data_IF_988689116664
#
_entry.id   IF_988689116664
#
_cell.length_a   1.000
_cell.length_b   1.000
_cell.length_c   1.000
_cell.angle_alpha   90.00
_cell.angle_beta   90.00
_cell.angle_gamma   90.00
#
_symmetry.space_group_name_H-M   'P 1'
#
loop_
_entity.id
_entity.type
_entity.pdbx_description
1 polymer ?
#
# COMPACT_ATOMS: atom_id res chain seq x y z
N UNK A 1 -9.29 5.67 4.43
CA UNK A 1 -8.50 6.66 3.43
C UNK A 1 -7.34 5.57 2.43
N UNK A 2 -7.13 5.17 1.35
CA UNK A 2 -6.39 4.61 0.27
C UNK A 2 -5.47 4.81 -0.38
N UNK A 3 -4.33 5.41 0.30
CA UNK A 3 -3.15 5.36 -0.56
C UNK A 3 -2.85 4.57 -1.12
N UNK A 4 -1.88 5.15 -2.63
CA UNK A 4 -1.05 4.14 -3.28
C UNK A 4 0.48 3.86 -2.90
N UNK A 5 1.11 4.17 -3.75
CA UNK A 5 2.82 3.96 -3.84
C UNK A 5 3.35 5.31 -3.32
N UNK A 6 3.80 5.06 -2.48
CA UNK A 6 4.72 6.00 -1.25
C UNK A 6 6.57 5.97 -1.99
N UNK A 7 7.25 5.41 -2.13
CA UNK A 7 8.45 5.05 -2.79
C UNK A 7 9.64 6.11 -1.90
N UNK A 8 9.34 5.98 -0.38
CA UNK A 8 10.13 6.12 0.17
C UNK A 8 10.19 8.10 0.32
N UNK A 9 9.36 8.74 -0.11
CA UNK A 9 9.04 9.73 0.23
C UNK A 9 8.29 10.19 1.30
N UNK A 10 9.24 10.27 2.35
CA UNK A 10 8.82 10.54 4.07
C UNK A 10 7.98 11.69 3.83
N UNK A 11 8.58 12.87 3.03
CA UNK A 11 8.02 13.64 3.68
C UNK A 11 6.61 14.61 2.64
N UNK A 12 6.39 13.87 1.77
CA UNK A 12 5.06 13.51 1.23
C UNK A 12 4.35 12.37 1.54
N UNK A 13 4.71 11.46 2.88
CA UNK A 13 4.15 9.92 3.81
C UNK A 13 3.46 11.49 4.87
N UNK A 14 4.11 12.22 5.17
CA UNK A 14 3.66 13.39 6.46
C UNK A 14 2.58 14.05 5.64
N UNK A 15 2.77 14.76 4.74
CA UNK A 15 1.40 15.71 4.07
C UNK A 15 0.15 14.71 3.84
N UNK A 16 0.41 13.41 3.20
CA UNK A 16 -0.81 12.82 3.26
C UNK A 16 -1.53 12.68 4.46
N UNK A 17 -0.96 12.53 5.62
CA UNK A 17 -1.48 12.72 7.08
C UNK A 17 -1.81 14.00 7.37
N UNK A 18 -1.13 14.63 7.17
CA UNK A 18 -1.52 16.14 7.46
C UNK A 18 -2.99 16.31 6.90
N UNK A 19 -3.24 16.05 5.38
CA UNK A 19 -4.74 16.10 4.46
C UNK A 19 -5.67 14.98 5.01
N UNK A 20 -5.19 13.75 5.58
CA UNK A 20 -6.17 12.55 5.37
C UNK A 20 -6.52 12.62 7.04
N UNK A 21 -6.00 13.07 7.72
CA UNK A 21 -5.85 12.96 9.63
C UNK A 21 -5.15 12.23 9.77
N UNK A 22 -4.04 12.35 10.53
CA UNK A 22 -3.33 11.46 11.65
C UNK A 22 -3.97 10.10 12.29
N UNK A 23 -3.52 9.05 11.87
CA UNK A 23 -3.66 7.77 12.67
C UNK A 23 -4.09 8.07 14.42
N UNK A 24 -5.10 8.07 15.20
CA UNK A 24 -6.14 7.02 14.87
C UNK A 24 -7.50 7.72 14.25
N UNK A 25 -7.45 9.47 13.56
CA UNK A 25 -8.40 10.10 13.10
C UNK A 25 -8.91 9.60 12.08
N UNK A 26 -8.06 9.01 11.25
CA UNK A 26 -8.71 8.20 10.11
C UNK A 26 -8.12 6.99 10.05
N UNK A 27 -8.90 5.94 9.18
CA UNK A 27 -8.76 4.91 9.13
C UNK A 27 -7.92 4.52 8.05
N UNK A 28 -6.69 4.09 7.72
CA UNK A 28 -5.72 3.84 6.68
C UNK A 28 -5.73 2.07 6.15
N UNK A 29 -5.88 2.14 4.64
CA UNK A 29 -5.29 0.58 3.81
C UNK A 29 -4.32 1.67 2.94
N UNK A 30 -3.46 1.20 2.91
CA UNK A 30 -2.40 1.24 2.05
C UNK A 30 -1.98 0.02 1.01
N UNK A 31 -1.61 0.65 -0.29
CA UNK A 31 -2.43 -0.52 -1.63
C UNK A 31 -0.69 -1.32 -2.00
N UNK A 32 0.48 -0.51 -1.10
CA UNK A 32 2.21 -1.26 -1.32
C UNK A 32 3.24 -0.16 -1.75
N UNK A 33 4.58 -0.44 -1.93
CA UNK A 33 5.39 0.26 -2.97
C UNK A 33 5.89 1.47 -1.75
N UNK A 34 5.99 1.19 -0.83
CA UNK A 34 6.64 2.11 0.50
C UNK A 34 8.12 1.96 0.11
N UNK A 35 8.77 1.74 -0.26
CA UNK A 35 10.01 1.78 -0.18
C UNK A 35 11.14 1.74 -2.02
N UNK A 36 12.28 2.04 -1.82
CA UNK A 36 12.93 2.19 -2.90
C UNK A 36 12.84 3.74 -3.88
N UNK A 37 13.46 3.71 -4.59
CA UNK A 37 13.40 4.87 -5.32
C UNK A 37 13.75 6.24 -4.77
N UNK A 38 13.11 6.35 -3.83
CA UNK A 38 12.91 7.65 -2.60
C UNK A 38 13.84 7.81 -2.16
N UNK A 39 14.34 8.59 -1.15
CA UNK A 39 15.85 9.21 -0.66
C UNK A 39 15.65 8.49 1.06
N UNK A 40 14.27 8.01 1.58
CA UNK A 40 14.14 7.62 2.71
C UNK A 40 13.15 6.66 3.54
N UNK A 41 13.62 5.77 2.62
CA UNK A 41 12.51 4.26 2.30
C UNK A 41 12.23 3.97 4.07
N UNK A 42 13.34 3.95 4.62
CA UNK A 42 13.61 3.64 5.65
C UNK A 42 12.38 4.26 7.07
N UNK A 43 12.53 5.64 7.30
CA UNK A 43 11.76 6.24 7.66
C UNK A 43 10.78 6.14 7.21
N UNK A 44 10.15 6.00 6.02
CA UNK A 44 8.79 5.60 5.25
C UNK A 44 7.99 4.36 5.87
N UNK A 45 8.63 3.26 6.14
CA UNK A 45 8.02 1.92 6.36
C UNK A 45 8.70 1.79 7.71
N UNK A 46 9.21 2.59 8.98
CA UNK A 46 9.31 2.54 10.05
C UNK A 46 8.06 3.37 10.20
N UNK A 47 7.62 4.29 10.24
CA UNK A 47 6.46 4.91 10.47
C UNK A 47 4.98 4.57 10.44
N UNK A 48 5.09 3.74 9.15
CA UNK A 48 4.10 2.73 8.58
C UNK A 48 3.82 1.56 9.39
N UNK A 49 5.00 1.10 10.07
CA UNK A 49 4.77 -0.35 10.28
C UNK A 49 4.63 -0.19 12.67
N UNK A 50 4.94 1.30 12.43
CA UNK A 50 4.57 2.13 13.63
C UNK A 50 3.22 1.84 14.44
N UNK A 51 2.94 2.51 13.03
CA UNK A 51 1.21 2.99 13.19
C UNK A 51 0.42 1.62 12.52
N UNK A 52 0.61 0.35 12.67
CA UNK A 52 0.42 -0.62 12.20
C UNK A 52 0.24 -1.20 13.60
N UNK A 53 1.63 -1.38 14.56
CA UNK A 53 1.94 -1.92 15.24
C UNK A 53 0.71 -1.18 16.62
N UNK A 54 0.53 -0.09 16.59
CA UNK A 54 -0.19 0.98 17.59
C UNK A 54 -1.42 0.85 17.23
N UNK A 55 -1.97 0.65 15.65
CA UNK A 55 -3.40 0.70 15.41
C UNK A 55 -3.34 -0.72 15.08
N UNK A 56 -3.82 -1.53 15.30
CA UNK A 56 -3.91 -2.60 14.14
C UNK A 56 -5.18 -3.16 13.81
N UNK A 57 -6.16 -2.55 14.24
CA UNK A 57 -7.27 -2.73 13.70
C UNK A 57 -8.06 -1.35 12.56
N UNK A 58 -7.37 -0.42 12.51
CA UNK A 58 -7.43 0.98 11.91
C UNK A 58 -6.10 1.19 10.71
N UNK A 59 -5.06 0.50 10.88
CA UNK A 59 -4.02 0.60 9.89
C UNK A 59 -3.70 -0.53 9.81
N UNK A 60 -3.32 -0.42 7.81
CA UNK A 60 -3.35 -1.49 7.40
C UNK A 60 -2.48 -1.30 6.38
N UNK A 61 -1.66 -2.38 5.59
CA UNK A 61 -0.59 -2.26 4.89
C UNK A 61 -0.60 -3.51 3.76
N UNK A 62 -0.95 -3.37 2.82
CA UNK A 62 -0.75 -4.70 1.52
C UNK A 62 0.96 -4.32 1.48
N UNK A 63 0.65 -5.77 0.26
CA UNK A 63 2.11 -5.83 -0.05
C UNK A 63 2.15 -5.65 -1.36
N UNK A 64 3.43 -4.22 -2.05
CA UNK A 64 3.44 -3.82 -3.37
C UNK A 64 4.51 -4.90 -3.92
N UNK A 65 4.95 -4.87 -4.89
CA UNK A 65 6.34 -5.63 -6.15
C UNK A 65 7.28 -5.15 -5.16
N UNK A 66 7.61 -4.03 -4.53
CA UNK A 66 8.94 -3.75 -3.98
C UNK A 66 8.95 -4.07 -2.76
N UNK A 67 7.91 -4.97 -2.30
CA UNK A 67 8.01 -5.40 -0.86
C UNK A 67 8.88 -6.73 -1.12
N UNK A 68 9.23 -7.02 -1.50
CA UNK A 68 10.14 -8.47 -2.20
C UNK A 68 11.89 -8.52 -2.52
N UNK A 69 12.85 -9.29 -1.98
CA UNK A 69 13.80 -9.05 -1.91
C UNK A 69 14.50 -8.57 -3.35
N UNK A 70 14.10 -9.93 -4.10
CA UNK A 70 14.73 -9.52 -5.42
C UNK A 70 14.90 -8.18 -6.43
N UNK A 71 13.57 -7.31 -6.03
CA UNK A 71 13.17 -6.16 -6.44
C UNK A 71 14.06 -4.62 -5.41
N UNK A 72 14.05 -4.74 -4.01
CA UNK A 72 14.14 -3.82 -3.17
C UNK A 72 16.01 -3.95 -3.02
N UNK A 73 16.47 -5.01 -3.16
CA UNK A 73 18.14 -5.38 -3.44
C UNK A 73 18.73 -4.31 -4.59
N UNK A 74 17.72 -4.13 -5.79
CA UNK A 74 18.28 -2.95 -7.15
C UNK A 74 18.05 -1.82 -6.85
N UNK A 75 17.18 -1.81 -6.52
CA UNK A 75 15.98 -0.06 -6.16
C UNK A 75 16.41 0.74 -5.24
N UNK A 76 17.03 0.41 -3.97
CA UNK A 76 17.78 1.41 -3.37
C UNK A 76 17.75 0.74 -2.27
N UNK A 77 16.37 0.23 -1.12
CA UNK A 77 16.11 0.26 0.27
C UNK A 77 17.64 -0.56 0.40
N UNK A 78 17.76 -1.94 -0.81
CA UNK A 78 19.38 -2.75 0.08
C UNK A 78 20.59 -1.74 0.74
N UNK A 79 20.57 -1.13 -0.25
CA UNK A 79 21.76 0.31 -0.40
C UNK A 79 21.62 1.19 0.89
N UNK A 80 20.44 1.77 1.21
CA UNK A 80 19.64 2.63 2.07
C UNK A 80 20.03 2.19 3.78
N UNK A 81 19.49 0.37 3.73
CA UNK A 81 20.04 0.03 4.63
C UNK A 81 21.03 -0.43 5.11
N UNK A 82 21.91 -1.21 4.25
CA UNK A 82 23.34 -1.23 4.70
C UNK A 82 24.26 -0.60 4.73
N UNK A 83 23.93 1.29 4.43
CA UNK A 83 24.52 2.34 4.54
C UNK A 83 24.30 2.82 5.79
N UNK A 84 23.20 2.51 6.39
CA UNK A 84 22.67 3.64 7.16
C UNK A 84 22.68 2.28 9.26
N UNK A 85 22.72 1.42 8.67
CA UNK A 85 22.84 0.25 9.43
C UNK A 85 23.51 -0.54 9.21
N UNK A 86 23.00 -1.83 8.69
CA UNK A 86 23.83 -3.27 8.45
C UNK A 86 22.85 -3.95 7.32
N UNK A 87 23.60 -4.86 6.66
CA UNK A 87 22.32 -5.80 5.83
C UNK A 87 21.86 -6.97 6.32
N UNK A 88 22.09 -7.26 8.06
CA UNK A 88 20.75 -8.10 8.93
C UNK A 88 19.53 -7.06 8.75
N UNK A 89 19.70 -6.02 9.19
CA UNK A 89 18.46 -5.29 8.94
C UNK A 89 17.86 -5.15 8.23
N UNK A 90 18.36 -5.08 6.85
CA UNK A 90 17.53 -5.20 5.17
C UNK A 90 16.71 -7.04 5.05
N UNK A 91 17.04 -7.93 6.11
CA UNK A 91 16.94 -9.21 5.65
C UNK A 91 15.63 -9.15 6.87
N UNK A 92 15.52 -8.91 7.67
CA UNK A 92 14.41 -8.37 8.71
C UNK A 92 13.70 -7.68 7.79
N UNK A 93 13.48 -6.82 7.72
CA UNK A 93 12.67 -5.90 6.68
C UNK A 93 12.22 -6.83 5.51
N UNK A 94 13.01 -7.69 4.85
CA UNK A 94 12.67 -8.74 3.94
C UNK A 94 11.93 -10.12 4.74
N UNK A 95 11.82 -10.59 5.72
CA UNK A 95 11.05 -11.01 6.74
C UNK A 95 9.87 -10.99 6.78
N UNK A 96 9.50 -9.19 7.23
CA UNK A 96 8.57 -8.55 7.62
C UNK A 96 7.68 -8.63 6.13
N UNK A 97 8.24 -8.29 5.12
CA UNK A 97 7.50 -7.77 3.99
C UNK A 97 6.84 -9.57 3.23
N UNK A 98 7.57 -10.79 3.96
CA UNK A 98 7.25 -11.69 2.96
C UNK A 98 5.71 -12.35 3.85
N UNK A 99 5.57 -11.54 5.27
CA UNK A 99 4.48 -11.62 5.92
C UNK A 99 3.45 -10.57 5.41
N UNK A 100 3.46 -9.70 4.31
CA UNK A 100 2.20 -8.97 4.24
C UNK A 100 1.25 -9.66 3.38
N UNK A 101 -0.45 -9.04 4.14
CA UNK A 101 -1.11 -9.75 3.15
C UNK A 101 -1.39 -8.86 1.93
N UNK A 102 -1.74 -9.31 0.73
CA UNK A 102 -1.68 -9.13 -0.90
C UNK A 102 -2.73 -8.47 -0.92
N UNK A 103 -4.16 -8.73 -0.85
CA UNK A 103 -5.08 -7.72 -0.55
C UNK A 103 -6.19 -7.67 0.00
N UNK A 104 -7.29 -6.65 0.34
CA UNK A 104 -8.12 -6.60 1.30
C UNK A 104 -9.31 -6.33 0.15
N UNK A 105 -10.60 -6.78 1.19
CA UNK A 105 -11.81 -7.01 0.58
C UNK A 105 -12.68 -5.81 1.34
N UNK A 106 -13.33 -4.34 1.26
CA UNK A 106 -13.70 -3.68 1.92
C UNK A 106 -15.36 -3.68 1.57
N UNK A 107 -16.02 -4.15 2.42
CA UNK A 107 -18.08 -4.39 2.99
C UNK A 107 -17.60 -5.12 1.77
N UNK A 108 -17.43 -6.22 1.26
CA UNK A 108 -17.73 -7.02 0.13
C UNK A 108 -18.00 -6.72 -1.36
N UNK A 109 -17.46 -5.39 -1.40
CA UNK A 109 -17.59 -4.94 -2.51
C UNK A 109 -16.77 -4.16 -3.35
N UNK A 110 -15.27 -3.92 -2.46
CA UNK A 110 -14.43 -3.12 -3.19
C UNK A 110 -12.92 -3.91 -3.24
N UNK A 111 -12.65 -4.61 -4.14
CA UNK A 111 -11.07 -5.39 -4.04
C UNK A 111 -9.79 -4.56 -4.17
N UNK A 112 -9.02 -4.51 -3.13
CA UNK A 112 -7.87 -3.74 -3.18
C UNK A 112 -6.66 -4.65 -3.14
N UNK A 113 -6.18 -4.54 -4.16
CA UNK A 113 -4.26 -4.89 -4.19
C UNK A 113 -3.52 -3.63 -4.80
N UNK A 114 -2.18 -4.33 -4.92
CA UNK A 114 -1.16 -3.34 -5.80
C UNK A 114 -1.53 -3.42 -6.83
N UNK A 115 -0.88 -4.54 -7.70
CA UNK A 115 -0.79 -5.29 -8.70
C UNK A 115 -2.52 -5.20 -9.67
N UNK A 116 -2.79 -6.08 -10.39
CA UNK A 116 -4.21 -6.19 -10.45
C UNK A 116 -4.49 -7.78 -10.29
N UNK A 117 -5.50 -7.98 -11.85
CA UNK A 117 -6.24 -9.26 -11.89
C UNK A 117 -4.86 -10.46 -12.47
N UNK A 118 -5.45 -11.33 -12.38
CA UNK A 118 -4.65 -12.43 -12.72
C UNK A 118 -5.32 -13.33 -13.72
N UNK A 119 -4.71 -14.34 -14.66
CA UNK A 119 -5.55 -15.48 -15.09
C UNK A 119 -5.58 -16.57 -14.08
N UNK A 120 -5.00 -16.77 -13.06
CA UNK A 120 -5.05 -17.79 -11.91
C UNK A 120 -6.27 -17.52 -11.26
N UNK A 121 -6.85 -16.76 -10.97
CA UNK A 121 -7.48 -15.66 -9.93
C UNK A 121 -8.77 -16.20 -9.68
N UNK A 122 -9.51 -17.07 -10.07
CA UNK A 122 -10.58 -17.79 -10.49
C UNK A 122 -11.82 -17.73 -8.86
N UNK A 123 -11.30 -17.35 -8.05
CA UNK A 123 -11.96 -17.41 -6.59
C UNK A 123 -11.39 -16.42 -5.60
N UNK A 124 -11.90 -15.63 -4.75
CA UNK A 124 -11.05 -15.18 -3.51
C UNK A 124 -10.88 -15.47 -2.79
N UNK A 125 -10.79 -17.09 -2.82
CA UNK A 125 -10.36 -18.02 -1.40
C UNK A 125 -8.89 -18.56 -1.88
N UNK A 126 -8.47 -18.29 -3.30
CA UNK A 126 -7.01 -18.46 -4.08
C UNK A 126 -6.19 -17.36 -2.93
N UNK A 127 -6.49 -16.67 -2.84
CA UNK A 127 -5.75 -15.02 -2.59
C UNK A 127 -5.77 -15.71 -0.80
N UNK A 128 -6.47 -15.92 0.10
CA UNK A 128 -7.05 -16.35 1.28
C UNK A 128 -6.05 -17.27 1.55
N UNK A 129 -5.49 -18.24 1.17
CA UNK A 129 -5.19 -19.93 1.20
C UNK A 129 -3.19 -19.54 0.76
N UNK A 130 -3.03 -18.09 -0.03
CA UNK A 130 -1.56 -17.97 0.08
C UNK A 130 -0.70 -18.12 1.44
N UNK A 131 0.11 -18.79 1.20
CA UNK A 131 1.01 -19.00 2.86
C UNK A 131 1.87 -18.20 3.05
N UNK A 132 2.24 -17.54 4.32
CA UNK A 132 2.89 -16.79 4.36
C UNK A 132 3.80 -17.10 6.14
N UNK A 133 5.24 -16.81 5.89
CA UNK A 133 5.92 -16.20 5.38
C UNK A 133 6.05 -16.78 3.57
N UNK A 134 5.83 -16.10 2.64
CA UNK A 134 6.07 -16.40 1.50
C UNK A 134 7.29 -15.02 0.16
N UNK A 135 8.18 -15.49 -0.67
CA UNK A 135 8.74 -14.43 -1.44
C UNK A 135 7.80 -14.15 -2.39
N UNK A 136 7.85 -13.47 -3.14
CA UNK A 136 7.38 -13.47 -4.97
C UNK A 136 8.27 -14.01 -5.60
N UNK A 137 7.07 -14.66 -6.01
CA UNK A 137 7.53 -15.59 -6.97
C UNK A 137 7.45 -15.01 -8.99
N UNK A 138 8.46 -15.14 -9.58
CA UNK A 138 8.36 -14.97 -10.67
C UNK A 138 7.16 -14.96 -11.74
N UNK A 139 6.37 -15.70 -11.79
CA UNK A 139 4.72 -16.34 -12.32
C UNK A 139 4.31 -16.64 -11.33
N UNK A 140 2.40 -16.82 -11.75
CA UNK A 140 1.42 -17.18 -11.08
C UNK A 140 0.93 -16.18 -10.23
N UNK A 141 -0.46 -16.89 -9.79
CA UNK A 141 -1.19 -15.97 -8.94
C UNK A 141 -0.46 -14.45 -8.08
N UNK A 142 0.38 -15.15 -7.32
CA UNK A 142 1.09 -13.81 -6.23
C UNK A 142 1.83 -12.99 -6.68
N UNK A 143 2.70 -13.28 -8.16
CA UNK A 143 3.13 -12.22 -8.88
C UNK A 143 2.67 -11.52 -9.65
N UNK A 144 1.27 -11.70 -10.21
CA UNK A 144 -0.20 -10.85 -10.86
C UNK A 144 -0.70 -10.34 -10.06
N UNK A 145 -1.12 -10.30 -8.86
CA UNK A 145 -1.45 -9.60 -7.78
C UNK A 145 -0.53 -8.25 -7.58
N UNK A 146 0.79 -8.32 -7.62
CA UNK A 146 1.47 -7.44 -7.51
C UNK A 146 2.05 -6.78 -8.40
N UNK A 147 1.90 -7.12 -9.71
CA UNK A 147 2.65 -6.81 -11.00
C UNK A 147 1.74 -6.77 -12.24
N UNK A 148 0.30 -7.27 -12.47
CA UNK A 148 -0.21 -7.15 -13.40
C UNK A 148 -0.81 -5.11 -13.79
N UNK A 149 -1.05 -5.12 -15.11
CA UNK A 149 -1.16 -4.24 -15.43
C UNK A 149 -3.08 -3.82 -16.32
N UNK A 150 -3.98 -2.92 -15.83
CA UNK A 150 -5.09 -2.96 -16.83
C UNK A 150 -4.39 -1.63 -18.31
N UNK A 151 -4.49 -2.66 -19.27
CA UNK A 151 -4.96 -2.28 -20.57
C UNK A 151 -6.17 -1.75 -21.12
N UNK A 152 -5.83 -0.93 -21.66
CA UNK A 152 -7.25 -0.06 -22.85
C UNK A 152 -7.49 -0.72 -24.14
N UNK A 153 -6.39 -0.58 -25.01
CA UNK A 153 -5.73 -1.32 -25.66
C UNK A 153 -6.00 -2.62 -26.55
N UNK A 154 -6.69 -3.60 -25.44
CA UNK A 154 -6.32 -4.96 -25.31
C UNK A 154 -8.06 -5.65 -24.96
N UNK A 155 -8.25 -6.51 -25.64
CA UNK A 155 -8.91 -7.38 -25.30
C UNK A 155 -8.45 -8.97 -24.62
N UNK A 156 -9.06 -9.01 -23.25
CA UNK A 156 -9.00 -10.21 -22.91
C UNK A 156 -7.32 -9.80 -22.04
N UNK A 157 -6.27 -10.86 -22.30
CA UNK A 157 -5.21 -11.19 -21.55
C UNK A 157 -3.52 -10.19 -22.29
N UNK A 158 -2.80 -9.77 -22.54
CA UNK A 158 -2.09 -9.65 -23.38
C UNK A 158 -0.36 -9.53 -22.42
N UNK A 159 0.90 -9.42 -23.13
CA UNK A 159 1.79 -9.63 -22.37
C UNK A 159 2.04 -8.17 -21.93
N UNK A 160 2.78 -8.09 -20.82
CA UNK A 160 3.32 -6.56 -20.50
C UNK A 160 4.44 -5.91 -20.60
N UNK A 161 4.78 -5.39 -20.58
CA UNK A 161 6.01 -4.40 -21.36
C UNK A 161 6.92 -4.15 -19.84
N UNK A 162 6.61 -4.63 -18.79
CA UNK A 162 7.49 -4.54 -17.91
C UNK A 162 8.06 -6.38 -17.74
N UNK A 163 8.11 -7.25 -19.08
CA UNK A 163 8.23 -8.55 -18.89
C UNK A 163 8.47 -9.44 -17.81
N UNK A 164 7.19 -9.13 -17.01
CA UNK A 164 6.64 -9.90 -15.96
C UNK A 164 5.19 -9.54 -15.75
N UNK A 165 4.41 -10.74 -15.61
CA UNK A 165 3.13 -10.70 -15.51
C UNK A 165 2.22 -10.38 -16.46
N UNK A 166 1.09 -10.11 -16.57
CA UNK A 166 0.73 -10.16 -17.90
C UNK A 166 -0.17 -8.65 -18.04
N UNK A 167 -0.58 -8.26 -18.96
CA UNK A 167 -1.77 -7.32 -18.81
C UNK A 167 -3.04 -7.63 -18.90
N UNK A 168 -4.05 -6.62 -18.38
CA UNK A 168 -5.52 -7.22 -18.59
C UNK A 168 -6.63 -5.84 -19.16
N UNK A 169 -7.59 -6.89 -20.37
CA UNK A 169 -8.81 -5.79 -21.04
C UNK A 169 -9.45 -5.56 -19.56
N UNK A 170 -10.55 -4.33 -20.50
CA UNK A 170 -11.37 -3.46 -19.65
C UNK A 170 -12.93 -5.33 -19.42
N UNK A 171 -12.70 -5.86 -20.57
CA UNK A 171 -13.75 -6.98 -20.28
C UNK A 171 -12.99 -8.15 -19.44
N UNK A 172 -11.68 -8.32 -18.76
CA UNK A 172 -11.72 -9.04 -18.24
C UNK A 172 -11.93 -8.33 -15.71
N UNK A 173 -12.11 -6.93 -15.95
CA UNK A 173 -12.46 -6.42 -15.28
C UNK A 173 -14.12 -6.46 -14.81
N UNK A 174 -14.40 -6.45 -16.21
CA UNK A 174 -16.14 -6.43 -15.77
C UNK A 174 -16.59 -8.35 -15.60
N UNK A 175 -16.25 -9.15 -16.13
CA UNK A 175 -16.66 -10.46 -15.98
C UNK A 175 -15.89 -10.91 -14.69
N UNK A 176 -14.74 -10.24 -13.85
CA UNK A 176 -14.41 -10.72 -12.66
C UNK A 176 -15.29 -10.21 -11.58
N UNK A 177 -15.82 -8.56 -11.75
CA UNK A 177 -16.78 -8.45 -10.68
C UNK A 177 -18.08 -8.41 -10.67
N UNK A 178 -18.54 -8.59 -12.08
CA UNK A 178 -19.86 -10.03 -12.23
C UNK A 178 -19.88 -11.17 -11.54
N UNK A 179 -19.03 -11.96 -11.80
CA UNK A 179 -18.67 -12.77 -11.10
C UNK A 179 -18.60 -13.12 -9.54
N UNK A 180 -18.08 -12.09 -8.86
CA UNK A 180 -17.73 -11.90 -7.66
C UNK A 180 -18.79 -10.96 -6.98
N UNK A 181 -19.97 -10.26 -7.49
CA UNK A 181 -20.82 -9.36 -6.91
C UNK A 181 -19.99 -8.37 -6.02
N UNK A 182 -18.96 -7.76 -7.03
CA UNK A 182 -17.66 -6.82 -6.60
C UNK A 182 -18.50 -5.55 -7.53
N UNK A 183 -18.27 -4.20 -6.94
CA UNK A 183 -18.15 -3.16 -7.40
C UNK A 183 -17.14 -2.21 -8.13
N UNK A 184 -16.18 -2.70 -7.79
CA UNK A 184 -14.84 -1.68 -7.52
C UNK A 184 -13.90 -2.62 -7.62
N UNK A 185 -12.69 -2.45 -8.12
CA UNK A 185 -11.44 -2.74 -8.13
C UNK A 185 -10.71 -1.85 -7.75
N UNK A 186 -9.87 -1.43 -7.14
CA UNK A 186 -8.56 -0.69 -6.19
C UNK A 186 -7.00 -1.01 -6.27
N UNK A 187 -6.57 -0.32 -6.61
CA UNK A 187 -4.89 -0.70 -7.42
C UNK A 187 -4.09 0.65 -7.63
N UNK A 188 -2.83 0.46 -7.32
CA UNK A 188 -1.55 0.95 -7.39
C UNK A 188 -0.56 1.08 -8.73
N UNK A 189 0.56 0.60 -8.30
CA UNK A 189 1.21 0.43 -9.07
C UNK A 189 1.67 1.43 -10.40
N UNK A 190 1.08 2.18 -11.22
CA UNK A 190 1.37 2.89 -12.31
C UNK A 190 0.93 4.23 -11.84
N UNK A 191 2.05 4.96 -12.22
CA UNK A 191 2.01 6.69 -12.38
C UNK A 191 0.79 7.32 -12.98
N UNK A 192 0.24 8.36 -12.20
CA UNK A 192 -1.24 8.51 -12.94
C UNK A 192 -0.89 10.15 -13.10
N UNK A 193 -1.67 10.50 -13.81
CA UNK A 193 -1.05 12.25 -13.87
C UNK A 193 -1.85 12.62 -12.78
N UNK A 194 -3.21 12.70 -12.31
CA UNK A 194 -3.70 13.54 -11.21
C UNK A 194 -3.61 12.87 -9.82
N UNK A 195 -2.60 11.60 -9.77
CA UNK A 195 -2.25 10.29 -8.87
C UNK A 195 -3.71 9.54 -8.91
N UNK A 196 -4.74 10.01 -9.79
CA UNK A 196 -5.66 8.74 -9.45
C UNK A 196 -6.10 8.55 -11.20
N UNK A 197 -6.51 7.33 -11.03
CA UNK A 197 -7.04 6.98 -12.76
C UNK A 197 -8.22 5.83 -12.80
N UNK A 198 -9.60 5.99 -13.53
CA UNK A 198 -10.37 5.11 -13.69
C UNK A 198 -10.44 4.88 -15.02
N UNK A 199 -10.56 3.51 -15.13
CA UNK A 199 -10.32 2.42 -16.32
C UNK A 199 -12.08 1.71 -16.08
N UNK A 200 -11.78 0.96 -17.30
CA UNK A 200 -13.36 0.15 -17.66
C UNK A 200 -14.79 0.70 -16.84
N UNK A 201 -14.75 1.94 -17.73
CA UNK A 201 -16.09 2.76 -17.09
C UNK A 201 -16.59 2.84 -15.60
N UNK A 202 -15.02 3.43 -15.03
CA UNK A 202 -14.82 3.47 -13.29
C UNK A 202 -15.40 2.51 -12.64
N UNK A 203 -15.32 1.04 -12.74
CA UNK A 203 -14.73 -0.59 -12.21
C UNK A 203 -13.58 -0.67 -11.71
N UNK A 204 -12.91 0.11 -12.32
CA UNK A 204 -11.14 -0.37 -11.83
C UNK A 204 -10.54 1.19 -11.51
N UNK A 205 -10.16 1.90 -10.63
CA UNK A 205 -9.18 2.43 -10.39
C UNK A 205 -7.64 2.35 -10.07
N UNK A 206 -7.39 3.32 -9.89
CA UNK A 206 -5.49 3.01 -10.20
C UNK A 206 -5.07 4.58 -9.07
N UNK A 207 -4.76 4.40 -8.22
CA UNK A 207 -4.02 5.25 -7.11
C UNK A 207 -2.40 5.54 -6.40
N UNK A 208 -2.13 6.93 -7.07
CA UNK A 208 -0.75 6.33 -7.31
C UNK A 208 -0.47 7.89 -5.72
N UNK A 209 0.21 8.02 -4.86
CA UNK A 209 0.45 8.54 -3.29
C UNK A 209 2.05 9.47 -3.64
N UNK A 210 2.42 9.58 -4.53
CA UNK A 210 4.00 9.84 -4.66
C UNK A 210 3.89 11.35 -5.53
N UNK A 211 3.77 12.50 -5.19
CA UNK A 211 3.66 13.68 -6.32
C UNK A 211 5.43 13.35 -6.92
N UNK A 212 4.66 13.91 -8.11
CA UNK A 212 6.38 14.30 -9.00
C UNK A 212 7.43 13.06 -8.40
N UNK A 213 6.75 12.01 -9.10
CA UNK A 213 7.85 11.01 -8.69
C UNK A 213 9.05 10.88 -9.62
N UNK A 214 9.96 10.08 -8.57
CA UNK A 214 11.77 10.27 -9.01
C UNK A 214 12.00 11.88 -9.31
N UNK A 215 11.74 13.27 -8.64
CA UNK A 215 11.68 14.21 -9.76
C UNK A 215 12.11 14.03 -11.62
N UNK A 216 11.17 12.81 -11.87
CA UNK A 216 11.33 13.18 -13.17
C UNK A 216 9.90 12.97 -13.83
N UNK A 217 9.07 12.86 -13.27
CA UNK A 217 7.25 13.39 -13.50
C UNK A 217 6.78 14.25 -13.01
N UNK A 218 5.68 15.19 -13.48
CA UNK A 218 5.34 16.02 -12.80
C UNK A 218 3.53 15.55 -12.43
N UNK A 219 3.30 14.10 -12.09
CA UNK A 219 2.20 13.87 -11.38
C UNK A 219 1.91 14.27 -10.13
N UNK A 220 0.76 14.32 -9.89
CA UNK A 220 0.27 14.66 -8.66
C UNK A 220 0.45 13.00 -7.56
N UNK A 221 0.04 13.03 -6.31
CA UNK A 221 -0.36 11.63 -5.58
C UNK A 221 -2.43 12.57 -5.47
N UNK A 222 -2.48 10.71 -4.45
CA UNK A 222 -4.05 11.17 -4.46
C UNK A 222 -3.76 10.11 -3.43
N UNK A 223 -5.33 9.94 -2.56
CA UNK A 223 -5.70 9.11 -1.63
C UNK A 223 -7.30 9.55 -1.96
N UNK A 224 -7.60 7.95 -1.90
CA UNK A 224 -9.05 7.47 -2.05
C UNK A 224 -10.12 7.57 -0.77
N UNK A 225 -10.50 8.39 -0.63
CA UNK A 225 -11.41 8.20 0.62
C UNK A 225 -12.58 7.22 0.51
N UNK A 226 -13.29 6.39 1.54
CA UNK A 226 -14.10 5.50 1.28
C UNK A 226 -14.87 5.83 2.55
N UNK A 227 -16.39 6.58 2.10
CA UNK A 227 -17.37 6.38 3.29
C UNK A 227 -18.17 5.71 3.65
N UNK A 228 -19.10 5.40 4.96
CA UNK A 228 -20.05 4.16 5.13
C UNK A 228 -20.99 4.03 4.56
N UNK A 229 -21.38 4.71 3.44
CA UNK A 229 -22.09 4.31 2.36
C UNK A 229 -21.26 4.29 1.24
N UNK A 230 -20.06 3.49 0.90
CA UNK A 230 -19.44 3.51 -0.62
C UNK A 230 -19.20 4.15 -1.01
N UNK A 231 -19.53 5.63 -0.92
CA UNK A 231 -19.09 6.70 -1.70
C UNK A 231 -17.50 6.65 -2.20
N UNK A 232 -16.94 6.83 -2.99
CA UNK A 232 -15.62 7.21 -3.89
C UNK A 232 -15.34 8.77 -3.46
N UNK A 233 -14.54 9.31 -2.76
CA UNK A 233 -13.56 10.55 -2.85
C UNK A 233 -12.19 10.60 -3.08
N UNK A 234 -11.63 11.96 -3.69
CA UNK A 234 -10.53 11.82 -3.64
C UNK A 234 -9.60 12.79 -3.65
N UNK A 235 -8.65 12.74 -2.85
CA UNK A 235 -7.84 14.14 -2.18
C UNK A 235 -6.53 13.86 -3.13
N UNK A 236 -6.71 15.17 -3.73
CA UNK A 236 -5.15 15.30 -4.77
C UNK A 236 -4.00 16.52 -4.05
N UNK A 237 -2.61 15.26 -3.81
CA UNK A 237 -1.39 16.09 -3.75
C UNK A 237 -0.83 16.79 -4.76
N UNK A 238 -0.77 18.02 -5.14
CA UNK A 238 -0.02 18.33 -5.85
C UNK A 238 1.40 18.52 -5.50
N UNK A 239 2.40 18.09 -6.28
CA UNK A 239 3.95 18.29 -5.80
C UNK A 239 3.84 19.67 -5.55
N UNK A 240 5.12 20.05 -4.48
CA UNK A 240 5.56 21.14 -4.08
C UNK A 240 6.60 22.23 -4.81
N UNK A 241 5.55 23.05 -5.30
CA UNK A 241 6.64 24.06 -6.41
C UNK A 241 8.31 23.97 -5.56
N UNK A 242 9.90 24.13 -6.52
CA UNK A 242 10.44 23.77 -6.26
C UNK A 242 11.50 25.67 -6.14
N UNK A 243 10.50 26.32 -5.33
CA UNK A 243 10.44 27.37 -5.03
C UNK A 243 9.92 27.94 -4.58
N UNK A 244 10.64 28.27 -2.85
CA UNK A 244 10.00 29.07 -2.00
C UNK A 244 10.25 28.17 -0.28
N UNK A 245 11.40 29.04 0.22
CA UNK A 245 11.67 28.76 1.45
C UNK A 245 9.92 28.55 2.81
N UNK A 246 10.20 27.73 3.33
CA UNK A 246 8.96 27.14 4.23
C UNK A 246 8.87 29.24 5.43
N UNK A 247 7.75 29.62 5.01
CA UNK A 247 7.53 30.86 5.91
C UNK A 247 6.16 30.04 6.90
N UNK A 248 6.16 29.82 7.98
CA UNK A 248 4.43 28.98 8.86
C UNK A 248 4.18 30.29 8.86
N UNK A 249 3.10 30.16 8.56
CA UNK A 249 1.70 30.91 8.44
C UNK A 249 0.62 30.11 8.46
N UNK A 250 0.09 29.84 9.53
CA UNK A 250 -1.17 29.09 10.78
C UNK A 250 -2.21 30.08 10.37
N UNK A 251 -3.12 29.21 9.73
CA UNK A 251 -4.61 29.02 10.80
C UNK A 251 -5.68 28.56 9.21
N UNK A 252 -5.85 27.05 9.29
CA UNK A 252 -7.26 26.32 9.07
C UNK A 252 -8.12 26.09 9.98
N UNK A 253 -9.37 26.40 9.89
CA UNK A 253 -10.47 26.39 10.71
C UNK A 253 -11.00 24.92 10.62
N UNK A 254 -10.83 24.02 11.83
CA UNK A 254 -10.98 22.64 11.86
C UNK A 254 -12.64 22.49 11.68
N UNK A 255 -13.19 21.86 10.56
CA UNK A 255 -14.37 20.91 10.97
C UNK A 255 -14.73 19.41 11.75
N UNK A 256 -15.46 19.80 12.62
CA UNK A 256 -15.92 19.41 13.62
C UNK A 256 -16.13 17.65 12.59
N UNK A 257 -16.00 16.70 13.50
CA UNK A 257 -16.59 15.23 12.91
C UNK A 257 -17.22 14.44 13.59
N UNK A 258 -18.51 14.32 13.58
CA UNK A 258 -19.00 13.39 14.14
C UNK A 258 -18.48 12.09 14.53
N UNK A 259 -18.75 10.82 14.97
CA UNK A 259 -18.39 9.56 15.12
C UNK A 259 -19.09 8.85 14.05
N UNK A 260 -18.51 8.39 12.81
CA UNK A 260 -19.15 8.20 12.09
C UNK A 260 -18.48 6.33 12.17
N UNK A 261 -20.13 5.05 11.91
CA UNK A 261 -19.90 3.48 11.96
C UNK A 261 -18.69 3.69 10.20
N UNK A 262 -18.15 2.30 10.83
CA UNK A 262 -17.12 2.05 9.25
C UNK A 262 -17.49 1.31 8.26
N UNK A 263 -17.72 1.29 6.89
CA UNK A 263 -17.77 0.02 6.23
C UNK A 263 -16.53 -1.53 6.71
N UNK A 264 -17.16 -2.64 6.49
CA UNK A 264 -16.49 -3.42 7.17
C UNK A 264 -15.15 -4.05 6.17
N UNK A 265 -14.34 -3.60 6.55
CA UNK A 265 -12.73 -4.17 6.18
C UNK A 265 -12.46 -5.46 6.51
N UNK A 266 -12.84 -6.28 5.64
CA UNK A 266 -12.05 -7.62 5.77
C UNK A 266 -10.73 -7.92 5.29
N UNK A 267 -9.71 -8.02 5.63
CA UNK A 267 -8.20 -7.98 4.90
C UNK A 267 -8.27 -9.23 5.44
N UNK A 268 -7.54 -9.79 4.42
CA UNK A 268 -6.98 -11.63 4.26
C UNK A 268 -5.61 -11.62 5.39
N UNK A 269 -5.64 -10.90 6.63
CA UNK A 269 -5.03 -11.04 7.87
C UNK A 269 -5.44 -12.90 8.37
N UNK A 270 -4.58 -13.93 7.78
CA UNK A 270 -4.60 -15.19 8.54
C UNK A 270 -3.28 -14.07 9.68
N UNK A 271 -4.07 -14.14 11.06
CA UNK A 271 -3.43 -13.79 11.67
C UNK A 271 -1.88 -15.09 12.07
N UNK A 272 -1.06 -14.81 11.07
CA UNK A 272 0.04 -15.34 11.54
C UNK A 272 0.97 -14.82 12.37
N UNK A 273 1.33 -15.63 13.69
CA UNK A 273 2.09 -15.25 14.60
C UNK A 273 3.17 -14.11 14.44
N UNK A 274 4.45 -14.78 13.04
CA UNK A 274 5.74 -14.32 12.39
C UNK A 274 5.34 -12.97 12.37
N UNK A 275 4.55 -11.82 11.98
CA UNK A 275 4.57 -11.00 11.43
C UNK A 275 4.88 -9.68 12.49
N UNK A 276 3.97 -9.79 13.40
CA UNK A 276 3.64 -9.34 14.59
C UNK A 276 5.30 -9.39 15.20
N UNK A 277 6.31 -10.65 15.32
CA UNK A 277 7.36 -10.59 16.02
C UNK A 277 8.26 -10.37 14.71
N UNK A 278 8.38 -9.98 13.88
CA UNK A 278 8.80 -9.55 12.57
C UNK A 278 8.85 -7.84 12.70
N UNK A 279 7.45 -7.06 13.14
CA UNK A 279 7.79 -5.95 13.31
C UNK A 279 8.38 -5.44 14.48
N UNK A 280 8.16 -6.06 15.33
CA UNK A 280 8.90 -5.97 16.54
C UNK A 280 10.34 -6.35 16.06
N UNK A 281 11.16 -6.94 15.56
CA UNK A 281 12.02 -7.27 15.22
C UNK A 281 12.57 -5.50 14.33
N UNK A 282 11.91 -5.55 13.95
CA UNK A 282 12.36 -4.36 12.78
C UNK A 282 12.08 -2.99 14.08
N UNK A 283 11.35 -3.33 14.32
CA UNK A 283 11.42 -1.57 15.54
C UNK A 283 12.44 -2.07 16.34
N UNK A 284 13.04 -3.36 17.26
CA UNK A 284 14.13 -3.44 18.28
C UNK A 284 15.73 -2.70 17.18
N UNK A 285 15.72 -3.66 15.88
CA UNK A 285 16.60 -3.72 15.43
C UNK A 285 17.52 -2.12 14.96
N UNK A 286 16.46 -1.39 14.67
CA UNK A 286 16.36 0.09 14.48
C UNK A 286 16.30 1.24 15.85
N UNK A 287 16.14 0.70 16.76
CA UNK A 287 16.60 1.49 18.22
C UNK A 287 15.21 2.18 18.35
N UNK A 288 13.64 2.05 17.85
CA UNK A 288 12.46 2.84 18.32
C UNK A 288 12.21 1.94 19.13
N UNK A 289 12.43 2.82 20.23
CA UNK A 289 11.41 2.21 21.63
C UNK A 289 10.04 2.45 21.75
N UNK A 290 9.62 1.64 20.84
CA UNK A 290 7.88 1.75 21.28
C UNK A 290 7.52 1.25 22.55
N UNK A 291 7.29 2.45 23.25
CA UNK A 291 7.17 2.47 24.66
C UNK A 291 6.14 1.23 25.09
N UNK A 292 6.14 0.26 26.23
CA UNK A 292 5.50 -0.21 26.82
C UNK A 292 4.95 -1.31 26.64
N UNK A 293 5.68 -2.68 27.18
CA UNK A 293 4.93 -3.89 28.01
C UNK A 293 6.41 -4.45 28.58
N UNK A 294 6.70 -4.44 29.31
CA UNK A 294 7.48 -5.26 30.82
C UNK A 294 6.43 -6.21 30.83
N UNK A 295 6.26 -7.10 30.41
CA UNK A 295 5.33 -8.40 30.89
C UNK A 295 6.25 -8.73 32.52
N UNK A 296 5.84 -7.89 33.08
CA UNK A 296 6.11 -8.20 34.79
C UNK A 296 5.76 -9.71 35.01
N UNK A 297 6.52 -10.61 35.50
CA UNK A 297 6.28 -11.71 36.45
C UNK A 297 5.25 -12.16 36.67
N UNK A 298 4.18 -12.34 36.52
CA UNK A 298 3.10 -13.12 37.40
C UNK A 298 3.36 -14.27 38.31
N UNK A 299 4.53 -13.87 39.15
CA UNK A 299 5.47 -15.32 40.39
C UNK A 299 3.81 -15.75 40.55
N UNK A 300 3.50 -16.71 41.47
CA UNK A 300 3.00 -17.80 42.03
C UNK A 300 1.38 -17.74 41.80
#
# INVERSE_FOLDING_TARGET
MLPGDIHGQYSDLLRLFEYGGYPPEANYLFLGDYVDRGKQSIETICLLLAYKIKYPENFFLLRGNHECASINRIYGFYDECKRRYNVRLWKTFTDCFNCLPVAALIDEKILCMHGGLSPDLKNLNQIRNIARPVDVPDQGLLCDLLWSDPDKDIEGWGENDRGVSYTFGADKVNEFLEKHDLDLICRAHQVVEDGYAFFAKRQLVTIFSAPNYCGEFDNAGAMMSVDDTLTCSFQILKPLDKKGKVGFGGNMLRPGTPPRKWPRTTIWWNNTPPLQGYMHDVVDGIGILVGGTQVDDVGL
#
